data_IF_542659051167
#
_entry.id   IF_542659051167
#
_cell.length_a   1.000
_cell.length_b   1.000
_cell.length_c   1.000
_cell.angle_alpha   90.00
_cell.angle_beta   90.00
_cell.angle_gamma   90.00
#
_symmetry.space_group_name_H-M   'P 1'
#
loop_
_entity.id
_entity.type
_entity.pdbx_description
1 polymer ?
#
# COMPACT_ATOMS: atom_id res chain seq x y z
N UNK A 1 10.40 2.64 14.95
CA UNK A 1 10.86 3.28 12.87
C UNK A 1 9.53 1.53 13.06
N UNK A 2 8.91 2.60 12.03
CA UNK A 2 7.64 1.42 11.14
C UNK A 2 8.20 0.43 10.93
N UNK A 3 7.59 -1.17 11.21
CA UNK A 3 7.70 -2.39 10.89
C UNK A 3 7.33 -2.69 9.17
N UNK A 4 8.59 -2.88 8.52
CA UNK A 4 7.92 -3.07 7.11
C UNK A 4 8.52 -4.16 6.58
N UNK A 5 8.15 -4.81 5.34
CA UNK A 5 8.35 -6.38 4.76
C UNK A 5 8.46 -6.17 3.05
N UNK A 6 9.67 -6.17 2.61
CA UNK A 6 9.88 -6.49 1.22
C UNK A 6 9.16 -7.79 0.57
N UNK A 7 8.12 -8.15 -0.11
CA UNK A 7 7.74 -9.19 -0.20
C UNK A 7 7.87 -9.52 -1.62
N UNK A 8 8.24 -8.31 -2.17
CA UNK A 8 8.36 -8.71 -3.70
C UNK A 8 9.43 -7.81 -4.53
N UNK A 9 10.41 -8.20 -5.21
CA UNK A 9 11.81 -8.17 -5.99
C UNK A 9 12.09 -8.56 -7.23
N UNK A 10 11.64 -7.18 -8.21
CA UNK A 10 11.70 -7.99 -9.37
C UNK A 10 12.84 -6.72 -10.31
N UNK A 11 14.45 -7.95 -10.72
CA UNK A 11 15.37 -6.93 -11.78
C UNK A 11 14.33 -6.52 -13.01
N UNK A 12 14.03 -5.29 -13.62
CA UNK A 12 13.37 -4.90 -14.78
C UNK A 12 14.76 -3.96 -15.94
N UNK A 13 15.78 -4.33 -15.01
CA UNK A 13 17.01 -4.21 -16.29
C UNK A 13 17.12 -4.15 -17.89
N UNK A 14 16.00 -5.20 -18.17
CA UNK A 14 16.24 -6.17 -19.30
C UNK A 14 15.51 -4.75 -20.83
N UNK A 15 16.09 -4.70 -21.37
CA UNK A 15 15.67 -4.04 -22.68
C UNK A 15 15.70 -1.94 -22.30
N UNK A 16 16.23 -1.83 -20.96
CA UNK A 16 15.93 -0.50 -20.18
C UNK A 16 17.23 0.54 -20.59
N UNK A 17 18.38 -0.18 -20.44
CA UNK A 17 19.77 0.27 -20.74
C UNK A 17 20.19 0.60 -19.56
N UNK A 18 19.55 0.36 -18.33
CA UNK A 18 19.81 0.61 -16.65
C UNK A 18 19.84 -0.48 -16.22
N UNK A 19 20.64 -0.67 -15.00
CA UNK A 19 20.24 -1.73 -13.99
C UNK A 19 18.80 -0.89 -12.97
N UNK A 20 18.07 -1.51 -12.88
CA UNK A 20 16.79 -1.11 -12.67
C UNK A 20 16.38 -2.38 -11.94
N UNK A 21 15.31 -1.77 -10.08
CA UNK A 21 14.69 -2.71 -9.26
C UNK A 21 13.36 -2.15 -9.43
N UNK A 22 12.57 -3.16 -9.51
CA UNK A 22 11.19 -2.95 -9.19
C UNK A 22 11.01 -3.67 -7.84
N UNK A 23 10.17 -3.13 -6.62
CA UNK A 23 9.94 -3.40 -5.26
C UNK A 23 8.59 -3.29 -5.04
N UNK A 24 8.34 -4.35 -4.28
CA UNK A 24 6.82 -4.26 -3.02
C UNK A 24 7.53 -4.41 -1.33
N UNK A 25 6.75 -3.02 -0.84
CA UNK A 25 7.24 -2.96 0.38
C UNK A 25 5.66 -3.19 0.92
N UNK A 26 5.42 -3.93 1.97
CA UNK A 26 4.44 -3.36 2.69
C UNK A 26 4.60 -2.79 4.61
N UNK A 27 3.75 -2.12 4.69
CA UNK A 27 3.95 -1.24 6.08
C UNK A 27 2.66 -2.32 6.70
N UNK A 28 3.09 -3.04 7.67
CA UNK A 28 1.60 -3.97 8.73
C UNK A 28 1.07 -2.98 9.94
N UNK A 29 0.85 -1.89 9.61
CA UNK A 29 0.61 -0.85 10.98
C UNK A 29 -0.46 -0.40 10.23
N UNK A 30 -1.14 0.68 11.52
CA UNK A 30 -2.70 1.38 11.27
C UNK A 30 -3.00 2.33 12.34
N UNK A 31 -3.13 3.69 12.62
CA UNK A 31 -3.02 4.29 10.95
C UNK A 31 -1.74 4.50 10.34
N UNK A 32 -1.74 4.95 9.53
CA UNK A 32 -0.26 5.23 8.39
C UNK A 32 -0.65 6.73 8.28
N UNK A 33 0.88 7.65 8.05
CA UNK A 33 1.03 8.96 7.77
C UNK A 33 1.65 8.60 6.47
N UNK A 34 1.82 10.27 5.63
CA UNK A 34 2.73 10.20 4.80
C UNK A 34 4.06 10.06 5.10
N UNK A 35 4.34 10.55 6.15
CA UNK A 35 6.02 10.97 6.58
C UNK A 35 6.37 9.19 7.28
N UNK A 36 5.43 8.35 7.29
CA UNK A 36 5.90 6.92 7.50
C UNK A 36 5.64 6.07 5.99
N UNK A 37 5.32 6.19 5.26
CA UNK A 37 5.46 5.45 3.97
C UNK A 37 6.84 6.34 3.28
N UNK A 38 7.20 7.41 3.49
CA UNK A 38 8.32 8.62 3.28
C UNK A 38 9.59 7.62 3.85
N UNK A 39 9.30 7.28 4.95
CA UNK A 39 10.40 6.96 5.79
C UNK A 39 10.87 5.42 5.07
N UNK A 40 9.75 4.78 4.87
CA UNK A 40 9.92 3.52 4.67
C UNK A 40 10.05 3.17 3.19
N UNK A 41 9.70 4.19 2.20
CA UNK A 41 10.81 4.23 0.84
C UNK A 41 12.01 5.00 1.33
N UNK A 42 12.45 5.65 2.57
CA UNK A 42 13.86 6.06 1.88
C UNK A 42 14.89 5.00 2.80
N UNK A 43 14.27 4.02 3.98
CA UNK A 43 14.82 2.64 4.35
C UNK A 43 15.05 1.69 3.05
N UNK A 44 14.17 1.54 2.13
CA UNK A 44 14.38 0.96 1.34
C UNK A 44 15.30 1.19 0.45
N UNK A 45 15.36 2.45 0.63
CA UNK A 45 16.78 3.30 -0.67
C UNK A 45 17.74 2.58 0.00
N UNK A 46 18.43 3.26 1.23
CA UNK A 46 19.33 2.94 1.95
C UNK A 46 19.89 1.48 1.57
N UNK A 47 18.95 0.69 1.88
CA UNK A 47 18.74 -1.16 1.94
C UNK A 47 20.07 -1.36 0.76
N UNK A 48 19.57 -0.85 -0.39
CA UNK A 48 19.98 -1.05 -1.30
C UNK A 48 21.09 -0.23 -2.22
N UNK A 49 21.76 0.83 -1.31
CA UNK A 49 22.60 1.61 -1.56
C UNK A 49 23.94 0.72 -1.63
N UNK A 50 24.98 1.09 -2.95
CA UNK A 50 25.85 -0.15 -3.02
C UNK A 50 25.80 -1.18 -3.76
N UNK A 51 24.72 -1.71 -4.01
CA UNK A 51 24.18 -2.42 -4.90
C UNK A 51 24.22 -2.21 -6.46
N UNK A 52 24.65 -1.33 -6.99
CA UNK A 52 25.17 -1.28 -8.44
C UNK A 52 23.51 -1.21 -8.99
N UNK A 53 22.64 -0.61 -8.39
CA UNK A 53 21.20 -0.07 -8.85
C UNK A 53 21.52 1.29 -9.69
N UNK A 54 20.91 1.67 -10.60
CA UNK A 54 20.81 3.02 -11.29
C UNK A 54 19.34 3.77 -10.96
N UNK A 55 18.56 2.66 -10.64
CA UNK A 55 17.19 2.90 -10.51
C UNK A 55 16.32 2.45 -9.50
N UNK A 56 15.57 3.01 -8.57
CA UNK A 56 14.66 1.63 -7.87
C UNK A 56 13.22 2.56 -7.83
N UNK A 57 12.18 1.58 -8.09
CA UNK A 57 10.41 1.74 -8.01
C UNK A 57 9.87 1.59 -7.05
N UNK A 58 9.56 1.80 -6.17
CA UNK A 58 9.63 1.64 -4.65
C UNK A 58 7.95 1.38 -4.31
N UNK A 59 7.33 0.33 -4.56
CA UNK A 59 5.65 0.68 -4.04
C UNK A 59 5.73 0.22 -2.32
N UNK A 60 4.73 0.85 -1.83
CA UNK A 60 4.72 0.53 -0.62
C UNK A 60 2.96 0.95 -0.29
N UNK A 61 2.93 -0.84 0.14
CA UNK A 61 1.15 -0.88 -0.05
C UNK A 61 1.01 -0.96 1.54
N UNK A 62 0.32 -0.22 1.79
CA UNK A 62 -0.28 -0.39 3.26
C UNK A 62 -2.07 -0.65 3.77
N UNK A 63 -2.41 -0.93 4.88
CA UNK A 63 -3.61 -1.03 5.29
C UNK A 63 -4.06 -2.43 4.85
N UNK A 64 -4.01 -3.74 5.46
CA UNK A 64 -4.31 -5.27 4.65
C UNK A 64 -6.14 -4.92 5.24
N UNK A 65 -6.77 -3.60 5.80
CA UNK A 65 -7.99 -4.31 5.88
C UNK A 65 -8.81 -3.87 5.03
N UNK A 66 -8.02 -3.05 3.88
CA UNK A 66 -8.85 -2.90 2.45
C UNK A 66 -9.02 -4.06 1.11
N UNK A 67 -9.75 -4.24 0.41
CA UNK A 67 -9.80 -5.52 -0.53
C UNK A 67 -8.61 -5.42 -1.63
N UNK A 68 -8.37 -4.05 -1.58
CA UNK A 68 -7.37 -3.44 -2.36
C UNK A 68 -6.54 -2.04 -1.44
N UNK A 69 -5.32 -2.71 -1.30
CA UNK A 69 -4.37 -1.97 -0.07
C UNK A 69 -3.89 -0.79 -0.76
N UNK A 70 -4.26 0.53 -0.03
CA UNK A 70 -3.67 1.34 -0.86
C UNK A 70 -2.74 1.37 -0.59
N UNK A 71 -2.02 2.44 -1.53
CA UNK A 71 -0.52 2.32 -2.06
C UNK A 71 0.25 3.80 -2.37
N UNK A 72 1.33 3.88 -2.10
CA UNK A 72 1.88 4.82 -2.58
C UNK A 72 3.42 4.39 -3.60
N UNK A 73 3.60 5.16 -4.57
CA UNK A 73 4.92 4.78 -5.70
C UNK A 73 5.82 5.77 -5.21
N UNK A 74 7.11 5.39 -5.12
CA UNK A 74 8.40 6.33 -4.92
C UNK A 74 9.17 5.81 -6.14
N UNK A 75 9.82 6.63 -7.02
CA UNK A 75 11.11 6.55 -7.08
C UNK A 75 12.54 7.29 -6.94
N UNK A 76 13.39 6.09 -7.11
CA UNK A 76 14.40 7.03 -6.53
C UNK A 76 15.42 6.32 -7.83
N UNK A 77 15.95 7.60 -8.72
CA UNK A 77 16.75 7.95 -9.71
C UNK A 77 17.05 8.60 -9.68
N UNK A 78 18.19 9.91 -10.54
CA UNK A 78 18.37 10.89 -11.03
C UNK A 78 17.32 11.81 -11.52
N UNK A 79 17.38 13.04 -10.83
CA UNK A 79 16.40 13.99 -10.50
C UNK A 79 15.10 13.73 -9.82
N UNK A 80 15.15 12.33 -9.51
CA UNK A 80 13.94 11.86 -9.12
C UNK A 80 12.85 11.17 -10.19
N UNK A 81 13.40 10.55 -11.07
CA UNK A 81 12.58 9.99 -12.42
C UNK A 81 12.66 8.97 -12.58
N UNK A 82 12.21 8.20 -12.84
CA UNK A 82 12.68 6.25 -13.43
C UNK A 82 13.13 6.42 -14.79
N UNK A 83 12.35 7.56 -15.32
CA UNK A 83 12.92 7.77 -16.83
C UNK A 83 14.32 7.86 -16.90
N UNK A 84 14.62 8.61 -15.90
CA UNK A 84 16.53 9.05 -16.22
C UNK A 84 17.59 8.12 -15.71
N UNK A 85 16.90 6.56 -15.45
CA UNK A 85 17.90 5.67 -14.81
C UNK A 85 19.28 5.49 -15.36
N UNK A 86 18.94 5.62 -16.72
CA UNK A 86 20.27 5.39 -17.34
C UNK A 86 21.34 6.46 -17.44
N UNK A 87 21.15 8.28 -17.04
CA UNK A 87 21.65 9.06 -17.25
C UNK A 87 22.90 8.76 -15.46
N UNK A 88 22.25 7.49 -14.94
CA UNK A 88 22.59 7.69 -13.28
C UNK A 88 23.89 6.70 -13.16
N UNK A 89 25.01 7.68 -12.31
CA UNK A 89 25.89 6.71 -11.63
C UNK A 89 25.50 6.29 -10.29
N UNK A 90 25.36 4.61 -10.69
CA UNK A 90 25.09 3.42 -9.80
C UNK A 90 26.13 3.58 -8.19
N UNK A 91 27.44 4.04 -8.80
CA UNK A 91 28.26 3.69 -7.17
C UNK A 91 27.97 4.97 -6.60
N UNK A 92 28.23 6.18 -6.94
CA UNK A 92 28.13 7.53 -6.64
C UNK A 92 26.62 8.16 -6.05
N UNK A 93 25.75 7.78 -7.22
CA UNK A 93 24.35 8.34 -6.54
C UNK A 93 24.26 9.45 -6.73
N UNK A 94 25.18 10.19 -7.18
CA UNK A 94 25.06 11.88 -7.12
C UNK A 94 24.03 12.38 -8.01
N UNK A 95 23.39 13.34 -7.30
CA UNK A 95 22.19 14.25 -8.24
C UNK A 95 20.35 12.92 -7.99
N UNK A 96 20.49 11.88 -7.34
CA UNK A 96 19.66 11.05 -7.08
C UNK A 96 18.82 11.61 -5.96
N UNK A 97 17.69 12.03 -6.29
CA UNK A 97 16.34 12.06 -5.11
C UNK A 97 15.16 11.14 -5.57
N UNK A 98 14.61 11.18 -4.05
CA UNK A 98 13.28 10.53 -3.96
C UNK A 98 11.72 11.22 -4.00
N UNK A 99 11.66 10.65 -4.80
CA UNK A 99 10.29 11.20 -5.27
C UNK A 99 9.16 10.52 -5.16
N UNK A 100 7.41 11.28 -4.45
CA UNK A 100 6.80 10.55 -4.51
C UNK A 100 6.09 10.37 -5.80
N UNK A 101 6.32 9.25 -6.69
CA UNK A 101 5.08 9.41 -8.18
C UNK A 101 4.13 9.43 -8.31
N UNK A 102 3.29 8.70 -6.89
CA UNK A 102 1.64 8.69 -6.76
C UNK A 102 1.29 8.24 -5.11
N UNK A 103 0.95 9.17 -4.64
CA UNK A 103 0.40 9.01 -3.02
C UNK A 103 -0.97 9.17 -3.42
N UNK A 104 -1.37 8.11 -2.86
CA UNK A 104 -3.19 8.03 -2.82
C UNK A 104 -3.88 8.64 -1.93
N UNK A 105 -5.38 9.36 -2.32
CA UNK A 105 -5.72 10.55 -1.61
C UNK A 105 -5.71 10.48 -0.06
N UNK A 106 -5.91 9.01 0.59
CA UNK A 106 -5.55 8.80 1.94
C UNK A 106 -4.36 9.08 2.45
N UNK A 107 -3.06 9.60 2.47
CA UNK A 107 -1.96 10.23 2.87
C UNK A 107 -2.13 11.60 2.76
N UNK A 108 -2.83 12.17 1.60
CA UNK A 108 -3.42 13.23 1.33
C UNK A 108 -4.33 14.36 2.44
N UNK A 109 -5.60 12.85 2.82
CA UNK A 109 -6.44 14.15 3.45
C UNK A 109 -7.02 13.48 4.63
N UNK A 110 -5.98 13.06 5.61
CA UNK A 110 -6.32 12.56 7.08
C UNK A 110 -6.92 12.98 7.62
N UNK A 111 -7.64 14.24 8.16
CA UNK A 111 -8.78 14.68 8.83
C UNK A 111 -10.10 15.10 8.01
N UNK A 112 -10.29 14.49 6.61
CA UNK A 112 -11.33 15.01 5.99
C UNK A 112 -12.53 13.59 6.01
N UNK A 113 -11.97 12.34 6.43
CA UNK A 113 -12.48 11.30 6.63
C UNK A 113 -12.75 10.51 7.74
N UNK A 114 -13.79 10.30 8.25
CA UNK A 114 -13.45 9.58 9.50
C UNK A 114 -13.33 8.16 9.77
N UNK A 115 -12.28 7.79 10.17
CA UNK A 115 -11.80 6.35 10.57
C UNK A 115 -12.63 5.67 10.69
N UNK A 116 -12.87 4.34 9.95
CA UNK A 116 -13.46 3.27 10.83
C UNK A 116 -13.29 2.72 12.06
N UNK A 117 -14.44 2.62 12.58
CA UNK A 117 -13.94 1.56 14.15
C UNK A 117 -12.94 0.32 13.84
N UNK A 118 -12.17 -0.36 15.07
CA UNK A 118 -12.28 -1.28 14.88
C UNK A 118 -12.25 -2.67 14.14
N UNK A 119 -13.87 -2.54 14.51
CA UNK A 119 -14.73 -3.42 14.38
C UNK A 119 -15.18 -3.53 13.33
N UNK A 120 -15.17 -2.10 12.39
CA UNK A 120 -15.25 -1.44 10.87
C UNK A 120 -14.96 -2.74 10.34
N UNK A 121 -13.28 -2.59 10.48
CA UNK A 121 -12.20 -3.11 9.38
C UNK A 121 -12.26 -5.08 9.74
N UNK A 122 -12.46 -5.20 11.40
CA UNK A 122 -12.92 -6.72 11.42
C UNK A 122 -13.49 -7.03 10.49
N UNK A 123 -15.06 -6.80 10.85
CA UNK A 123 -16.09 -7.17 9.71
C UNK A 123 -15.81 -6.95 8.45
N UNK A 124 -15.38 -6.08 7.73
CA UNK A 124 -15.44 -5.73 6.64
C UNK A 124 -14.49 -6.87 6.12
N UNK A 125 -12.61 -7.41 6.66
CA UNK A 125 -12.13 -8.09 6.22
C UNK A 125 -12.93 -9.82 6.23
N UNK A 126 -13.67 -10.09 7.22
CA UNK A 126 -14.72 -11.33 7.37
C UNK A 126 -15.77 -11.23 6.21
N UNK A 127 -16.01 -10.22 5.78
CA UNK A 127 -16.69 -9.72 4.42
C UNK A 127 -15.89 -10.29 3.57
N UNK A 128 -15.01 -9.41 2.58
CA UNK A 128 -14.63 -9.83 1.89
C UNK A 128 -13.73 -11.03 1.88
N UNK A 129 -13.33 -11.55 2.58
CA UNK A 129 -12.37 -12.83 2.67
C UNK A 129 -14.10 -14.04 2.08
N UNK A 130 -15.09 -13.97 3.01
CA UNK A 130 -16.23 -14.99 2.60
C UNK A 130 -16.81 -14.88 1.11
N UNK A 131 -16.79 -13.64 0.32
CA UNK A 131 -17.37 -13.82 -0.37
C UNK A 131 -16.03 -13.54 -1.77
N UNK A 132 -14.84 -13.85 -1.52
CA UNK A 132 -13.94 -13.71 -2.08
C UNK A 132 -13.51 -15.89 -2.04
N UNK A 133 -14.12 -16.55 -0.92
CA UNK A 133 -13.66 -18.12 -1.11
C UNK A 133 -15.09 -18.56 -1.38
N UNK A 134 -16.24 -17.57 -1.80
CA UNK A 134 -17.55 -18.66 -2.10
C UNK A 134 -18.48 -17.35 -3.31
N UNK A 135 -17.78 -17.67 -4.07
CA UNK A 135 -18.97 -16.87 -5.52
C UNK A 135 -19.88 -16.86 -5.73
N UNK A 136 -20.53 -18.34 -4.78
CA UNK A 136 -21.70 -17.93 -5.06
C UNK A 136 -23.01 -17.62 -4.30
N UNK A 137 -22.31 -17.48 -2.83
CA UNK A 137 -22.80 -16.76 -1.94
C UNK A 137 -23.15 -15.37 -1.77
N UNK A 138 -24.67 -15.11 -1.75
CA UNK A 138 -24.99 -13.81 -1.86
C UNK A 138 -24.76 -12.92 -0.52
N UNK A 139 -23.57 -11.42 -1.03
CA UNK A 139 -23.70 -10.46 0.16
C UNK A 139 -24.54 -10.57 1.39
N UNK A 140 -25.98 -10.55 0.89
CA UNK A 140 -26.97 -10.50 2.08
C UNK A 140 -26.57 -11.88 2.65
N UNK A 141 -26.49 -12.63 2.59
CA UNK A 141 -26.31 -14.44 3.21
C UNK A 141 -25.37 -14.38 4.28
N UNK A 142 -23.84 -13.47 3.16
CA UNK A 142 -22.69 -13.23 4.25
C UNK A 142 -22.70 -12.38 5.63
N UNK A 143 -23.43 -11.15 5.04
CA UNK A 143 -23.80 -10.17 6.28
C UNK A 143 -24.44 -10.36 7.29
N UNK A 144 -25.55 -11.22 6.53
CA UNK A 144 -26.85 -12.04 8.12
C UNK A 144 -25.61 -13.27 8.84
N UNK A 145 -24.98 -13.84 8.36
CA UNK A 145 -23.61 -14.54 9.33
C UNK A 145 -22.98 -14.20 10.04
N UNK A 146 -22.14 -13.20 9.37
CA UNK A 146 -21.59 -12.21 10.40
C UNK A 146 -22.11 -11.59 11.45
N UNK A 147 -23.61 -11.08 10.94
CA UNK A 147 -24.29 -10.70 11.98
C UNK A 147 -24.33 -11.52 13.28
N UNK A 148 -24.82 -12.48 12.64
CA UNK A 148 -25.05 -13.58 13.97
C UNK A 148 -23.76 -13.80 15.07
N UNK A 149 -22.71 -14.36 13.86
CA UNK A 149 -21.76 -14.56 14.92
C UNK A 149 -21.05 -13.13 15.82
N UNK A 150 -21.51 -12.17 15.39
CA UNK A 150 -20.62 -10.97 15.99
C UNK A 150 -22.16 -10.34 16.71
N UNK A 151 -23.45 -10.93 16.92
CA UNK A 151 -24.10 -10.40 18.01
C UNK A 151 -24.61 -9.15 17.67
N UNK A 152 -25.08 -8.89 16.23
CA UNK A 152 -25.57 -7.16 16.01
C UNK A 152 -26.27 -7.64 14.76
N UNK A 153 -27.41 -6.39 14.46
CA UNK A 153 -28.27 -6.55 13.26
C UNK A 153 -27.25 -6.46 12.12
N UNK A 154 -28.20 -7.20 10.98
CA UNK A 154 -27.63 -7.19 9.58
C UNK A 154 -27.18 -5.90 8.79
N UNK A 155 -28.16 -5.14 9.44
CA UNK A 155 -28.10 -3.70 8.96
C UNK A 155 -27.07 -3.25 9.99
N UNK A 156 -26.68 -3.14 10.80
CA UNK A 156 -25.01 -2.68 11.42
C UNK A 156 -24.06 -3.54 11.18
N UNK A 157 -24.18 -4.72 10.50
CA UNK A 157 -22.83 -5.31 10.03
C UNK A 157 -22.64 -4.62 8.67
N UNK A 158 -23.55 -4.18 7.65
CA UNK A 158 -23.82 -3.63 6.59
C UNK A 158 -23.40 -2.66 6.70
N UNK A 159 -23.71 -1.38 7.87
CA UNK A 159 -23.01 -0.69 7.88
C UNK A 159 -21.61 -0.37 8.47
N UNK A 160 -21.02 -1.48 8.87
CA UNK A 160 -19.82 -1.48 9.26
C UNK A 160 -18.65 -1.59 8.40
N UNK A 161 -19.47 -2.29 7.26
CA UNK A 161 -18.62 -2.96 5.95
C UNK A 161 -18.62 -1.82 5.31
N UNK A 162 -19.46 -1.13 4.68
CA UNK A 162 -19.58 0.07 4.05
C UNK A 162 -18.57 1.48 4.61
N UNK A 163 -18.86 1.13 5.67
CA UNK A 163 -17.95 2.59 6.51
C UNK A 163 -16.50 2.52 5.61
N UNK A 164 -16.07 1.28 5.90
CA UNK A 164 -14.54 0.89 5.24
C UNK A 164 -14.79 1.47 3.88
N UNK A 165 -15.60 0.69 3.22
CA UNK A 165 -15.44 0.97 1.96
C UNK A 165 -16.12 2.87 1.73
N UNK A 166 -16.37 3.31 1.89
CA UNK A 166 -16.72 4.84 1.98
C UNK A 166 -15.68 5.68 2.80
N UNK A 167 -14.64 4.71 3.57
CA UNK A 167 -13.46 5.18 4.07
C UNK A 167 -12.37 5.45 2.90
N UNK A 168 -12.81 3.94 1.68
CA UNK A 168 -11.59 4.05 0.89
C UNK A 168 -12.28 4.88 -0.26
N UNK A 169 -13.39 5.54 -0.68
CA UNK A 169 -13.05 6.44 -1.65
C UNK A 169 -13.47 7.37 -1.42
N UNK A 170 -12.85 8.14 0.11
CA UNK A 170 -12.11 9.16 0.38
C UNK A 170 -10.70 9.22 0.70
#
# INVERSE_FOLDING_TARGET
>A
MPAYEIFERRDVSAGSGARRLALRAELRTFPVSEQQVTAVASQVVERHRGQGWQALSIVVTYDRREVLPSYAVFEWAPGGRWSEAATGDAATWRGYQLNAATLREKLAQPNKCRLPTEQAYVLNAEFNQATEDNVEVSEEAVLSEIAKRHKISTARAEELVVAVEDWTMC
#
